data_IF_909137166937
#
_entry.id   IF_909137166937
#
_cell.length_a   1.000
_cell.length_b   1.000
_cell.length_c   1.000
_cell.angle_alpha   90.00
_cell.angle_beta   90.00
_cell.angle_gamma   90.00
#
_symmetry.space_group_name_H-M   'P 1'
#
loop_
_entity.id
_entity.type
_entity.pdbx_description
1 polymer ?
#
# COMPACT_ATOMS: atom_id res chain seq x y z
N UNK A 1 -4.46 7.22 -16.30
CA UNK A 1 -4.84 6.29 -16.57
C UNK A 1 -5.37 5.65 -17.40
N UNK A 2 -6.40 6.20 -18.55
CA UNK A 2 -7.09 5.91 -19.68
C UNK A 2 -6.35 5.32 -20.76
N UNK A 3 -5.37 5.98 -21.05
CA UNK A 3 -4.28 5.75 -22.36
C UNK A 3 -3.81 4.80 -21.92
N UNK A 4 -3.24 4.12 -20.59
CA UNK A 4 -2.44 3.22 -20.40
C UNK A 4 -3.47 1.64 -20.36
N UNK A 5 -4.25 2.39 -19.97
CA UNK A 5 -5.47 0.69 -19.67
C UNK A 5 -5.92 0.35 -21.10
N UNK A 6 -5.80 1.72 -22.14
CA UNK A 6 -6.18 1.02 -23.64
C UNK A 6 -5.13 0.41 -24.11
N UNK A 7 -3.65 1.15 -24.19
CA UNK A 7 -2.33 0.40 -24.75
C UNK A 7 -2.44 -1.23 -23.94
N UNK A 8 -2.64 -1.41 -22.53
CA UNK A 8 -2.62 -2.65 -22.30
C UNK A 8 -3.67 -3.52 -22.79
N UNK A 9 -5.39 -3.05 -23.27
CA UNK A 9 -5.90 -3.80 -23.68
C UNK A 9 -5.71 -4.26 -25.18
N UNK A 10 -4.94 -3.56 -25.86
CA UNK A 10 -4.76 -3.51 -27.39
C UNK A 10 -3.13 -4.40 -27.69
N UNK A 11 -2.30 -4.02 -26.68
CA UNK A 11 -1.35 -5.49 -25.96
C UNK A 11 -2.08 -6.68 -25.72
N UNK A 12 -2.73 -6.79 -25.06
CA UNK A 12 -3.20 -8.19 -24.42
C UNK A 12 -4.24 -8.76 -25.41
N UNK A 13 -4.71 -8.34 -26.72
CA UNK A 13 -5.37 -8.78 -27.79
C UNK A 13 -4.32 -9.28 -28.89
N UNK A 14 -3.51 -8.13 -29.09
CA UNK A 14 -2.70 -8.21 -30.36
C UNK A 14 -1.27 -9.61 -29.94
N UNK A 15 -0.51 -9.62 -28.82
CA UNK A 15 0.22 -10.00 -28.25
C UNK A 15 1.79 -9.33 -29.22
N UNK A 16 1.33 -8.33 -29.50
CA UNK A 16 2.63 -7.83 -30.39
C UNK A 16 3.66 -7.05 -29.54
N UNK A 17 5.27 -7.65 -30.07
CA UNK A 17 6.35 -6.61 -29.05
C UNK A 17 5.98 -5.17 -29.45
N UNK A 18 5.50 -4.62 -30.27
CA UNK A 18 5.45 -2.78 -30.73
C UNK A 18 4.18 -2.80 -30.09
N UNK A 19 3.46 -3.36 -29.83
CA UNK A 19 2.61 -2.64 -28.85
C UNK A 19 2.90 -3.09 -27.47
N UNK A 20 3.64 -3.88 -27.03
CA UNK A 20 4.01 -4.30 -25.53
C UNK A 20 4.85 -2.79 -25.27
N UNK A 21 6.16 -2.19 -26.42
CA UNK A 21 6.84 -0.98 -26.67
C UNK A 21 5.56 0.09 -26.20
N UNK A 22 4.79 0.95 -26.76
CA UNK A 22 4.16 1.25 -26.89
C UNK A 22 3.34 1.77 -25.29
N UNK A 23 2.75 0.02 -24.93
CA UNK A 23 2.15 0.27 -23.21
C UNK A 23 3.48 0.28 -22.73
N UNK A 24 5.01 0.17 -22.41
CA UNK A 24 5.55 0.62 -21.62
C UNK A 24 6.43 1.63 -21.45
N UNK A 25 6.39 2.18 -22.92
CA UNK A 25 6.76 3.57 -22.71
C UNK A 25 5.81 4.69 -22.06
N UNK A 26 4.33 4.59 -22.06
CA UNK A 26 3.29 5.57 -21.52
C UNK A 26 2.97 4.59 -19.73
N UNK A 27 3.75 3.92 -19.31
CA UNK A 27 4.06 3.20 -17.95
C UNK A 27 4.75 4.00 -17.83
N UNK A 28 6.12 4.45 -18.11
CA UNK A 28 7.47 4.39 -17.59
C UNK A 28 7.50 6.12 -17.45
N UNK A 29 6.69 6.76 -18.71
CA UNK A 29 6.38 7.86 -18.39
C UNK A 29 5.62 8.45 -17.11
N UNK A 30 4.18 7.58 -16.65
CA UNK A 30 3.51 7.79 -15.64
C UNK A 30 4.03 7.47 -14.54
N UNK A 31 5.11 6.85 -14.56
CA UNK A 31 6.03 6.44 -13.18
C UNK A 31 7.16 7.81 -13.03
N UNK A 32 7.82 7.92 -13.93
CA UNK A 32 8.68 9.24 -13.67
C UNK A 32 7.71 10.64 -13.04
N UNK A 33 6.70 10.60 -13.85
CA UNK A 33 5.89 11.50 -13.31
C UNK A 33 5.31 11.14 -11.99
N UNK A 34 5.10 10.26 -11.50
CA UNK A 34 4.43 9.58 -9.75
C UNK A 34 5.73 10.22 -9.24
N UNK A 35 6.77 9.66 -9.40
CA UNK A 35 8.27 10.12 -8.91
C UNK A 35 8.42 11.06 -8.66
N UNK A 36 8.51 12.60 -9.87
CA UNK A 36 8.50 13.49 -9.47
C UNK A 36 8.16 14.09 -9.16
N UNK A 37 6.39 13.98 -8.79
CA UNK A 37 5.59 14.55 -7.88
C UNK A 37 5.73 14.33 -6.45
N UNK A 38 6.23 12.96 -6.10
CA UNK A 38 6.62 12.40 -4.84
C UNK A 38 8.07 13.00 -4.08
N UNK A 39 8.97 13.21 -4.98
CA UNK A 39 10.13 13.88 -4.56
C UNK A 39 9.83 15.20 -3.77
N UNK A 40 8.83 16.17 -5.07
CA UNK A 40 8.63 17.74 -4.82
C UNK A 40 7.85 17.34 -3.12
N UNK A 41 6.67 16.61 -3.26
CA UNK A 41 6.05 16.69 -1.98
C UNK A 41 7.51 16.46 -0.44
N UNK A 42 7.81 15.06 -0.94
CA UNK A 42 9.33 14.95 0.40
C UNK A 42 10.14 16.19 0.30
N UNK A 43 10.68 17.06 -1.12
CA UNK A 43 11.48 18.52 -0.74
C UNK A 43 10.97 19.96 0.16
N UNK A 44 9.32 19.46 -0.28
CA UNK A 44 8.36 20.50 0.60
C UNK A 44 8.61 19.88 2.22
N UNK A 45 8.14 19.07 2.32
CA UNK A 45 8.37 18.31 3.77
C UNK A 45 9.17 18.80 4.70
N UNK A 46 10.53 18.42 3.71
CA UNK A 46 11.82 18.83 4.72
C UNK A 46 12.28 20.36 4.77
N UNK A 47 11.82 20.72 3.70
CA UNK A 47 12.01 22.59 4.14
C UNK A 47 11.03 23.20 4.98
N UNK A 48 9.39 22.30 5.58
CA UNK A 48 8.75 22.99 5.90
C UNK A 48 9.33 22.32 7.82
N UNK A 49 10.27 21.50 7.50
CA UNK A 49 10.99 21.24 9.38
C UNK A 49 11.62 22.22 9.79
N UNK A 50 11.36 22.44 11.39
CA UNK A 50 11.65 23.40 12.02
C UNK A 50 12.10 22.98 13.50
N UNK A 51 13.87 22.94 13.77
CA UNK A 51 13.75 22.89 15.13
C UNK A 51 13.23 23.00 16.27
N UNK A 52 12.39 24.24 16.55
CA UNK A 52 11.84 24.53 17.57
C UNK A 52 10.38 23.78 17.62
N UNK A 53 9.52 22.92 16.78
CA UNK A 53 8.43 23.07 16.84
C UNK A 53 8.29 21.17 17.18
N UNK A 54 9.37 20.54 17.36
CA UNK A 54 9.71 19.29 17.25
C UNK A 54 9.65 18.09 15.72
N UNK A 55 9.36 18.87 14.61
CA UNK A 55 8.46 18.06 13.53
C UNK A 55 9.85 17.32 13.15
N UNK A 56 10.64 17.74 13.33
CA UNK A 56 12.21 16.76 12.92
C UNK A 56 12.20 15.63 13.77
N UNK A 57 11.66 15.78 15.09
CA UNK A 57 11.82 14.35 15.82
C UNK A 57 10.54 13.59 15.20
N UNK A 58 9.08 14.37 14.77
CA UNK A 58 8.34 13.17 14.36
C UNK A 58 8.58 12.49 12.99
N UNK A 59 9.40 13.46 12.32
CA UNK A 59 9.77 12.66 10.59
C UNK A 59 10.42 11.56 10.91
N UNK A 60 11.59 11.65 11.66
CA UNK A 60 12.63 10.73 11.97
C UNK A 60 11.74 9.84 12.71
N UNK A 61 11.02 9.70 13.25
CA UNK A 61 10.02 8.68 14.19
C UNK A 61 9.34 7.97 12.89
N UNK A 62 8.89 8.55 12.20
CA UNK A 62 8.39 7.61 11.27
C UNK A 62 8.69 6.90 9.97
N UNK A 63 9.87 7.84 9.65
CA UNK A 63 11.16 7.24 8.93
C UNK A 63 11.55 5.83 9.54
N UNK A 64 11.72 5.72 11.02
CA UNK A 64 12.07 4.69 11.72
C UNK A 64 11.14 3.99 11.62
N UNK A 65 10.02 3.95 11.95
CA UNK A 65 8.54 3.04 12.24
C UNK A 65 8.62 2.29 11.16
N UNK A 66 8.50 0.75 11.30
CA UNK A 66 8.47 -0.16 10.39
C UNK A 66 7.05 -0.29 10.14
N UNK A 67 6.36 0.15 9.05
CA UNK A 67 4.67 -0.32 9.14
C UNK A 67 4.59 -1.98 8.92
N UNK A 68 3.86 -2.09 9.54
CA UNK A 68 3.27 -3.39 9.74
C UNK A 68 2.28 -3.64 8.62
N UNK A 69 2.55 -4.64 7.47
CA UNK A 69 1.21 -4.80 6.40
C UNK A 69 0.21 -5.14 7.41
N UNK A 70 -1.01 -4.74 7.04
CA UNK A 70 -2.01 -4.66 7.61
C UNK A 70 -2.13 -6.30 6.92
N UNK A 71 -2.67 -7.60 7.25
CA UNK A 71 -2.69 -8.70 7.11
C UNK A 71 -3.83 -8.89 6.92
N UNK A 72 -4.83 -9.86 6.16
CA UNK A 72 -6.32 -10.47 6.07
C UNK A 72 -5.94 -11.30 7.34
N UNK A 73 -7.18 -11.09 7.94
CA UNK A 73 -7.91 -11.98 9.12
C UNK A 73 -8.01 -13.30 8.52
N UNK A 74 -7.41 -14.35 9.54
CA UNK A 74 -8.00 -15.83 8.50
C UNK A 74 -8.43 -16.29 9.72
N UNK A 75 -9.72 -16.97 9.65
CA UNK A 75 -10.68 -17.64 10.61
C UNK A 75 -10.56 -19.04 10.10
N UNK A 76 -10.91 -19.51 10.60
CA UNK A 76 -11.03 -21.31 10.19
C UNK A 76 -11.55 -21.58 9.18
N UNK A 77 -11.99 -21.22 8.69
CA UNK A 77 -12.90 -21.12 7.09
C UNK A 77 -11.92 -20.73 5.56
N UNK A 78 -10.91 -20.32 6.56
CA UNK A 78 -9.95 -19.33 5.59
C UNK A 78 -9.64 -17.55 5.65
N UNK A 79 -9.85 -16.89 4.23
CA UNK A 79 -9.48 -15.27 4.70
C UNK A 79 -11.34 -14.50 5.33
N UNK A 80 -11.13 -14.60 6.29
CA UNK A 80 -12.38 -13.34 6.48
C UNK A 80 -12.69 -12.54 5.81
N UNK A 81 -13.96 -12.40 4.92
CA UNK A 81 -14.18 -11.73 3.86
C UNK A 81 -15.36 -10.86 4.18
N UNK A 82 -16.49 -11.38 5.02
CA UNK A 82 -17.80 -10.78 5.55
C UNK A 82 -17.28 -9.77 7.13
N UNK A 83 -18.02 -8.73 7.56
CA UNK A 83 -17.87 -8.41 8.69
C UNK A 83 -18.05 -9.45 9.43
N UNK A 84 -19.21 -10.54 9.52
CA UNK A 84 -19.50 -11.71 10.61
C UNK A 84 -18.70 -12.41 10.13
N UNK A 85 -18.21 -12.47 9.25
CA UNK A 85 -16.85 -13.41 9.41
C UNK A 85 -15.59 -13.03 10.44
N UNK A 86 -15.40 -11.45 10.24
CA UNK A 86 -13.91 -10.83 10.61
C UNK A 86 -14.64 -10.92 12.33
N UNK A 87 -15.82 -10.49 12.80
CA UNK A 87 -16.11 -10.59 14.34
C UNK A 87 -15.99 -12.16 14.68
N UNK A 88 -16.33 -13.03 13.99
CA UNK A 88 -16.35 -14.59 14.38
C UNK A 88 -14.91 -14.61 14.67
N UNK A 89 -13.63 -14.69 14.00
CA UNK A 89 -12.48 -14.41 13.94
C UNK A 89 -11.72 -13.78 15.04
N UNK A 90 -12.01 -12.51 15.46
CA UNK A 90 -11.96 -11.57 16.64
C UNK A 90 -12.37 -12.37 18.09
N UNK A 91 -13.52 -13.02 17.73
CA UNK A 91 -14.16 -12.89 18.82
C UNK A 91 -13.64 -14.82 19.53
N UNK A 92 -13.17 -15.49 18.12
CA UNK A 92 -12.21 -16.66 18.87
C UNK A 92 -10.95 -16.80 19.26
N UNK A 93 -10.47 -15.48 19.04
CA UNK A 93 -9.00 -15.12 18.89
C UNK A 93 -9.00 -14.64 20.18
N UNK A 94 -9.96 -13.91 20.88
CA UNK A 94 -9.94 -13.33 22.64
C UNK A 94 -10.36 -14.68 23.17
N UNK A 95 -11.12 -15.33 23.09
CA UNK A 95 -11.13 -16.66 23.98
C UNK A 95 -10.23 -17.46 24.02
N UNK A 96 -9.51 -17.75 23.17
CA UNK A 96 -8.56 -18.05 23.09
C UNK A 96 -7.10 -17.59 24.20
N UNK A 97 -7.00 -16.09 23.79
CA UNK A 97 -6.36 -15.34 25.09
C UNK A 97 -6.67 -14.98 26.46
N UNK A 98 -7.72 -15.57 26.51
CA UNK A 98 -8.83 -15.46 28.04
C UNK A 98 -8.21 -16.70 29.02
N UNK A 99 -8.38 -17.90 28.23
CA UNK A 99 -8.57 -18.89 28.57
C UNK A 99 -6.53 -19.50 29.00
N UNK A 100 -6.11 -18.89 28.15
CA UNK A 100 -4.68 -19.34 28.75
C UNK A 100 -4.14 -18.52 29.65
N UNK A 101 -5.03 -16.95 30.02
CA UNK A 101 -4.55 -16.28 31.21
C UNK A 101 -5.18 -17.18 32.83
N UNK A 102 -6.15 -17.95 32.95
CA UNK A 102 -6.84 -18.39 33.61
C UNK A 102 -6.08 -19.78 33.77
N UNK A 103 -5.06 -20.42 33.20
CA UNK A 103 -4.39 -21.79 33.48
C UNK A 103 -3.12 -21.13 33.99
#
# INVERSE_FOLDING_TARGET
>A
MKERNRARKTWQFSRNPNDKRVLNNIQNRLHRKIVAFQNKTWEDELHALNPDDGSQWEMSKELRSKKTPVFALNGRAGIAHTDSDKAEVIACSLEKHSSKITT
#
